data_IF_884270813930
#
_entry.id   IF_884270813930
#
_cell.length_a   1.000
_cell.length_b   1.000
_cell.length_c   1.000
_cell.angle_alpha   90.00
_cell.angle_beta   90.00
_cell.angle_gamma   90.00
#
_symmetry.space_group_name_H-M   'P 1'
#
loop_
_entity.id
_entity.type
_entity.pdbx_description
1 polymer ?
#
# COMPACT_ATOMS: atom_id res chain seq x y z
N UNK A 1 13.56 103.29 7.40
CA UNK A 1 13.53 101.69 7.82
C UNK A 1 13.74 101.44 5.95
N UNK A 2 14.86 102.12 5.28
CA UNK A 2 16.32 101.52 5.53
C UNK A 2 16.17 99.79 4.71
N UNK A 3 17.03 99.99 3.67
CA UNK A 3 18.01 99.96 3.39
C UNK A 3 18.62 98.46 3.25
N UNK A 4 19.62 96.99 2.92
CA UNK A 4 19.64 97.48 1.04
C UNK A 4 19.88 96.23 0.63
N UNK A 5 19.70 96.31 -0.47
CA UNK A 5 20.70 95.21 -1.22
C UNK A 5 22.11 94.90 -0.86
N UNK A 6 23.53 94.41 -1.45
CA UNK A 6 23.08 93.76 -2.58
C UNK A 6 24.38 92.01 -2.52
N UNK A 7 23.85 91.60 -3.60
CA UNK A 7 24.99 90.67 -3.64
C UNK A 7 26.62 91.33 -3.89
N UNK A 8 27.94 90.57 -4.04
CA UNK A 8 28.26 90.18 -5.31
C UNK A 8 28.65 88.52 -4.93
N UNK A 9 29.42 88.08 -6.12
CA UNK A 9 30.40 88.33 -7.55
C UNK A 9 30.73 86.98 -8.42
N UNK A 10 30.80 86.98 -9.09
CA UNK A 10 30.98 85.98 -9.95
C UNK A 10 32.64 86.43 -9.80
N UNK A 11 34.10 85.58 -10.17
CA UNK A 11 33.70 84.97 -11.67
C UNK A 11 34.44 83.70 -11.94
N UNK A 12 34.44 84.10 -13.16
CA UNK A 12 34.84 82.95 -14.51
C UNK A 12 35.93 81.78 -14.48
N UNK A 13 36.36 80.94 -15.13
CA UNK A 13 37.05 80.52 -16.10
C UNK A 13 37.47 78.53 -15.66
N UNK A 14 36.42 77.98 -16.91
CA UNK A 14 37.49 77.01 -17.87
C UNK A 14 37.87 76.06 -16.79
N UNK A 15 37.04 74.73 -17.67
CA UNK A 15 38.54 73.73 -18.05
C UNK A 15 37.82 72.17 -17.32
N UNK A 16 37.18 71.42 -18.22
CA UNK A 16 37.74 69.71 -17.90
C UNK A 16 37.88 69.26 -16.62
N UNK A 17 36.99 68.33 -16.45
CA UNK A 17 37.11 67.05 -16.71
C UNK A 17 35.76 66.30 -15.81
N UNK A 18 35.75 64.70 -16.96
CA UNK A 18 35.18 63.72 -16.20
C UNK A 18 33.42 63.88 -16.77
N UNK A 19 33.18 63.51 -17.82
CA UNK A 19 32.36 62.53 -18.23
C UNK A 19 32.47 60.79 -18.36
N UNK A 20 33.09 60.16 -17.36
CA UNK A 20 33.19 58.98 -17.32
C UNK A 20 31.47 58.30 -17.59
N UNK A 21 31.64 57.89 -19.72
CA UNK A 21 30.92 57.36 -20.27
C UNK A 21 30.91 55.46 -19.37
N UNK A 22 30.31 55.19 -18.57
CA UNK A 22 29.99 54.58 -18.11
C UNK A 22 29.34 52.95 -19.31
N UNK A 23 30.55 52.35 -20.01
CA UNK A 23 29.77 51.44 -20.81
C UNK A 23 28.83 50.69 -20.32
N UNK A 24 27.16 50.97 -20.58
CA UNK A 24 25.97 49.46 -20.39
C UNK A 24 26.84 48.70 -21.03
N UNK A 25 27.61 47.84 -19.90
CA UNK A 25 27.59 46.26 -20.52
C UNK A 25 25.78 45.89 -20.05
N UNK A 26 25.23 45.21 -21.30
CA UNK A 26 24.15 44.42 -20.78
C UNK A 26 24.02 43.03 -20.48
N UNK A 27 24.03 43.49 -18.82
CA UNK A 27 24.13 42.55 -18.00
C UNK A 27 23.07 41.68 -18.69
N UNK A 28 23.31 40.60 -18.48
CA UNK A 28 22.95 39.37 -19.01
C UNK A 28 21.41 38.83 -18.20
N UNK A 29 20.07 39.70 -18.78
CA UNK A 29 18.91 39.07 -18.31
C UNK A 29 18.56 37.46 -18.22
N UNK A 30 19.09 37.46 -19.56
CA UNK A 30 18.81 35.98 -19.79
C UNK A 30 19.55 35.08 -18.93
N UNK A 31 20.72 34.94 -18.15
CA UNK A 31 21.19 33.74 -17.57
C UNK A 31 20.94 34.33 -15.71
N UNK A 32 20.39 35.40 -15.56
CA UNK A 32 19.41 35.38 -14.23
C UNK A 32 18.09 34.60 -14.24
N UNK A 33 17.47 34.98 -15.36
CA UNK A 33 15.97 34.34 -15.49
C UNK A 33 15.92 32.91 -15.57
N UNK A 34 17.56 32.38 -16.01
CA UNK A 34 17.55 30.90 -16.15
C UNK A 34 17.51 30.29 -15.18
N UNK A 35 18.18 31.17 -14.20
CA UNK A 35 18.68 30.36 -12.66
C UNK A 35 17.32 30.94 -11.88
N UNK A 36 16.80 31.75 -11.98
CA UNK A 36 15.38 31.44 -11.12
C UNK A 36 14.00 30.71 -11.83
N UNK A 37 13.97 30.57 -13.22
CA UNK A 37 13.38 28.85 -13.51
C UNK A 37 13.93 28.06 -12.89
N UNK A 38 14.98 27.55 -12.90
CA UNK A 38 15.64 26.37 -12.53
C UNK A 38 15.45 25.99 -11.12
N UNK A 39 15.24 27.45 -10.44
CA UNK A 39 14.88 27.30 -8.91
C UNK A 39 13.73 27.19 -8.57
N UNK A 40 12.73 27.90 -9.73
CA UNK A 40 11.15 27.73 -9.66
C UNK A 40 10.93 26.23 -9.43
N UNK A 41 11.42 25.43 -10.67
CA UNK A 41 10.85 23.95 -11.10
C UNK A 41 11.47 23.02 -9.99
N UNK A 42 13.01 23.42 -9.54
CA UNK A 42 13.38 22.99 -8.10
C UNK A 42 12.65 22.56 -6.74
N UNK A 43 11.82 24.44 -6.58
CA UNK A 43 10.70 24.54 -5.85
C UNK A 43 9.57 23.43 -5.94
N UNK A 44 8.98 23.68 -7.08
CA UNK A 44 7.94 23.02 -7.78
C UNK A 44 8.04 21.48 -7.39
N UNK A 45 9.45 20.76 -7.88
CA UNK A 45 9.43 19.58 -7.31
C UNK A 45 9.75 19.47 -5.97
N UNK A 46 10.17 20.15 -5.30
CA UNK A 46 10.45 19.74 -3.69
C UNK A 46 9.06 19.80 -3.10
N UNK A 47 7.93 20.86 -4.02
CA UNK A 47 6.89 21.54 -3.62
C UNK A 47 5.68 20.03 -3.04
N UNK A 48 6.05 19.13 -3.90
CA UNK A 48 5.35 18.01 -4.48
C UNK A 48 5.95 16.47 -4.00
N UNK A 49 7.10 16.37 -3.77
CA UNK A 49 7.79 15.68 -2.58
C UNK A 49 6.94 15.83 -1.36
N UNK A 50 6.84 17.24 -0.69
CA UNK A 50 6.20 17.40 0.18
C UNK A 50 4.71 16.99 0.63
N UNK A 51 3.97 17.56 -0.53
CA UNK A 51 2.53 16.84 -0.20
C UNK A 51 2.73 15.65 -0.34
N UNK A 52 3.49 14.90 -1.08
CA UNK A 52 3.35 13.54 -1.27
C UNK A 52 3.53 12.53 -0.15
N UNK A 53 4.83 13.32 0.91
CA UNK A 53 5.12 12.84 1.64
C UNK A 53 4.18 13.21 3.08
N UNK A 54 3.63 13.82 2.78
CA UNK A 54 2.36 14.17 4.03
C UNK A 54 0.70 13.63 3.73
N UNK A 55 0.51 13.16 2.47
CA UNK A 55 -0.18 11.92 1.86
C UNK A 55 0.15 10.66 2.33
N UNK A 56 1.48 10.59 2.58
CA UNK A 56 1.70 8.90 2.92
C UNK A 56 1.65 9.08 4.18
N UNK A 57 1.92 9.92 5.50
CA UNK A 57 1.54 10.18 6.68
C UNK A 57 0.29 10.21 7.40
N UNK A 58 -0.49 11.33 6.49
CA UNK A 58 -1.34 10.66 6.80
C UNK A 58 -2.17 9.23 6.61
N UNK A 59 -2.19 8.60 5.69
CA UNK A 59 -2.61 7.31 5.37
C UNK A 59 -2.03 6.38 6.45
N UNK A 60 -0.19 6.51 7.15
CA UNK A 60 -0.20 5.85 7.94
C UNK A 60 -1.19 6.08 9.37
N UNK A 61 -1.31 7.75 9.40
CA UNK A 61 -1.84 8.00 10.71
C UNK A 61 -3.30 7.10 10.91
N UNK A 62 -3.75 6.90 9.46
CA UNK A 62 -5.44 6.25 9.52
C UNK A 62 -5.27 5.15 9.61
N UNK A 63 -3.82 3.98 9.43
CA UNK A 63 -3.81 2.97 9.78
C UNK A 63 -3.23 2.06 10.43
N UNK A 64 -2.63 3.39 12.09
CA UNK A 64 -2.05 3.05 13.41
C UNK A 64 -3.67 3.70 14.16
N UNK A 65 -4.42 4.58 13.59
CA UNK A 65 -5.73 4.75 14.21
C UNK A 65 -6.78 3.22 13.89
N UNK A 66 -7.08 2.82 13.06
CA UNK A 66 -7.42 1.59 12.79
C UNK A 66 -7.08 0.33 13.33
N UNK A 67 -5.85 0.38 13.54
CA UNK A 67 -5.01 -0.91 14.32
C UNK A 67 -5.34 -0.55 16.28
N UNK A 68 -5.24 0.72 16.42
CA UNK A 68 -5.15 1.39 17.88
C UNK A 68 -6.82 0.98 18.35
N UNK A 69 -8.09 0.97 17.41
CA UNK A 69 -9.68 1.11 17.34
C UNK A 69 -9.63 -0.41 17.59
N UNK A 70 -9.12 -1.56 16.77
CA UNK A 70 -8.99 -3.01 16.75
C UNK A 70 -8.40 -3.81 17.97
N UNK A 71 -7.84 -2.96 18.79
CA UNK A 71 -7.20 -3.57 19.83
C UNK A 71 -8.02 -3.17 21.23
N UNK A 72 -9.07 -2.42 20.80
CA UNK A 72 -9.94 -1.71 22.12
C UNK A 72 -10.36 -3.35 22.64
N UNK A 73 -10.30 -3.40 24.30
CA UNK A 73 -11.04 -4.20 24.88
C UNK A 73 -11.74 -2.64 26.11
N UNK A 74 -13.12 -2.92 26.48
CA UNK A 74 -13.48 -1.96 26.96
C UNK A 74 -12.97 -0.75 27.79
N UNK A 75 -12.07 -0.36 28.09
CA UNK A 75 -11.92 0.61 29.53
C UNK A 75 -10.29 0.95 28.57
N UNK A 76 -9.92 2.19 28.13
CA UNK A 76 -8.72 3.13 28.24
C UNK A 76 -8.92 4.07 26.97
N UNK A 77 -9.81 5.28 27.31
CA UNK A 77 -10.17 6.51 26.65
C UNK A 77 -8.73 7.07 26.61
N UNK A 78 -7.91 6.82 25.96
CA UNK A 78 -6.24 7.98 25.92
C UNK A 78 -6.91 8.79 24.64
N UNK A 79 -7.57 9.48 24.12
CA UNK A 79 -8.28 10.14 23.04
C UNK A 79 -6.24 11.32 23.37
N UNK A 80 -5.88 11.06 21.79
CA UNK A 80 -4.78 11.83 21.32
C UNK A 80 -5.38 12.88 21.24
N UNK A 81 -5.24 14.62 21.39
CA UNK A 81 -6.07 15.68 21.50
C UNK A 81 -5.40 16.19 20.82
N UNK A 82 -5.48 16.24 19.08
CA UNK A 82 -5.09 17.06 18.07
C UNK A 82 -4.86 18.30 18.50
N UNK A 83 -3.76 19.19 18.59
CA UNK A 83 -3.58 20.45 18.46
C UNK A 83 -3.51 20.99 17.34
N UNK A 84 -4.56 21.69 17.13
CA UNK A 84 -4.71 22.69 16.48
C UNK A 84 -4.01 23.91 16.24
N UNK A 85 -3.15 24.41 15.82
CA UNK A 85 -2.29 25.61 15.67
C UNK A 85 -1.93 25.60 14.36
N UNK A 86 -2.54 26.57 13.43
CA UNK A 86 -2.47 26.90 12.32
C UNK A 86 -0.79 27.32 11.94
N UNK A 87 -0.17 26.18 11.14
CA UNK A 87 1.20 26.15 11.44
C UNK A 87 1.94 27.25 10.08
N UNK A 88 2.69 28.52 10.51
CA UNK A 88 3.58 29.43 9.68
C UNK A 88 3.93 28.65 8.35
N UNK A 89 4.31 27.58 8.18
CA UNK A 89 5.46 27.17 7.22
C UNK A 89 5.17 25.80 6.83
N UNK A 90 5.24 25.21 5.76
CA UNK A 90 4.66 24.42 5.16
C UNK A 90 5.92 22.62 5.51
N UNK A 91 7.02 23.59 5.82
CA UNK A 91 8.11 22.29 6.77
C UNK A 91 7.76 22.59 7.82
N UNK A 92 6.86 22.94 8.54
CA UNK A 92 6.57 22.95 10.15
C UNK A 92 5.51 21.74 10.27
N UNK A 93 4.48 21.72 9.47
CA UNK A 93 3.31 20.95 9.26
C UNK A 93 4.02 19.52 9.04
N UNK A 94 4.97 19.28 7.80
CA UNK A 94 5.61 18.24 8.22
C UNK A 94 6.17 17.06 9.23
N UNK A 95 6.77 18.46 10.06
CA UNK A 95 6.98 17.83 10.84
C UNK A 95 6.28 17.62 12.34
N UNK A 96 4.97 18.45 12.59
CA UNK A 96 4.12 18.29 13.35
C UNK A 96 3.56 17.16 13.10
N UNK A 97 3.12 16.97 12.22
CA UNK A 97 1.89 15.34 11.12
C UNK A 97 3.06 14.63 11.66
N UNK A 98 4.82 14.43 11.28
CA UNK A 98 5.78 13.08 12.13
C UNK A 98 5.39 13.11 13.30
N UNK A 99 5.60 14.08 13.57
CA UNK A 99 5.83 13.99 14.90
C UNK A 99 3.81 12.87 16.00
N UNK A 100 3.23 13.61 15.28
CA UNK A 100 1.79 13.02 15.98
C UNK A 100 1.50 11.24 15.02
N UNK A 101 2.18 11.34 14.05
CA UNK A 101 2.72 9.93 13.53
C UNK A 101 3.25 8.52 14.34
N UNK A 102 4.75 9.68 14.65
CA UNK A 102 5.32 8.82 15.86
C UNK A 102 4.88 8.46 17.33
N UNK A 103 3.68 9.78 17.94
CA UNK A 103 3.36 9.40 19.01
C UNK A 103 2.45 8.23 19.07
N UNK A 104 1.26 8.20 17.73
CA UNK A 104 0.32 6.80 17.88
C UNK A 104 0.68 6.08 17.08
N UNK A 105 2.33 5.24 16.86
CA UNK A 105 2.76 4.37 16.77
C UNK A 105 3.32 3.59 17.92
N UNK A 106 3.96 4.93 18.97
CA UNK A 106 4.68 4.27 20.28
C UNK A 106 3.07 3.65 21.61
N UNK A 107 2.10 4.29 20.74
CA UNK A 107 0.82 4.11 21.49
C UNK A 107 0.28 2.91 21.06
N UNK A 108 -0.07 2.57 19.94
CA UNK A 108 -0.22 1.07 19.18
C UNK A 108 0.73 0.07 19.72
N UNK A 109 2.30 0.31 19.54
CA UNK A 109 3.21 -0.68 19.88
C UNK A 109 2.75 -1.16 21.59
N UNK A 110 2.55 -0.32 22.34
CA UNK A 110 2.31 -0.10 23.68
C UNK A 110 0.78 -1.53 24.43
N UNK A 111 -0.08 -0.58 23.17
CA UNK A 111 -1.41 -1.35 23.49
C UNK A 111 -1.17 -3.10 22.79
N UNK A 112 -0.35 -3.46 22.10
CA UNK A 112 0.37 -4.17 21.15
C UNK A 112 0.55 -5.10 22.07
N UNK A 113 1.53 -5.18 23.00
CA UNK A 113 2.18 -5.66 24.01
C UNK A 113 1.25 -5.76 25.17
N UNK A 114 0.33 -4.74 25.59
CA UNK A 114 -0.45 -5.29 26.74
C UNK A 114 -1.19 -6.23 26.34
N UNK A 115 -1.78 -6.27 24.91
CA UNK A 115 -3.09 -7.31 24.54
C UNK A 115 -2.45 -8.79 24.44
N UNK A 116 -0.91 -8.66 23.65
CA UNK A 116 0.11 -9.91 24.14
C UNK A 116 0.26 -10.72 25.42
N UNK A 117 0.42 -9.84 26.63
CA UNK A 117 0.42 -10.13 27.73
C UNK A 117 -0.47 -10.80 28.84
N UNK A 118 -1.88 -10.46 28.11
CA UNK A 118 -3.22 -10.84 28.55
C UNK A 118 -3.39 -12.18 28.11
N UNK A 119 -3.39 -12.10 26.70
CA UNK A 119 -3.62 -13.84 26.20
C UNK A 119 -2.11 -14.67 26.05
N UNK A 120 -1.69 -14.06 27.14
CA UNK A 120 -0.14 -15.15 27.18
C UNK A 120 -0.92 -15.71 29.17
N UNK A 121 -1.71 -15.11 29.55
CA UNK A 121 -1.65 -14.28 30.94
C UNK A 121 -3.41 -15.88 31.02
N UNK A 122 -3.90 -15.27 30.04
CA UNK A 122 -4.89 -16.26 29.35
C UNK A 122 -5.17 -17.68 29.08
N UNK A 123 -4.05 -17.83 28.36
CA UNK A 123 -3.41 -19.25 27.71
C UNK A 123 -3.21 -20.07 29.02
N UNK A 124 -1.95 -19.21 29.92
CA UNK A 124 -1.46 -19.89 31.09
C UNK A 124 -2.70 -20.62 31.91
N UNK A 125 -3.37 -19.48 32.09
CA UNK A 125 -4.96 -19.51 33.01
C UNK A 125 -6.04 -21.40 32.26
N UNK A 126 -6.12 -21.27 30.88
CA UNK A 126 -6.69 -22.31 30.30
C UNK A 126 -5.75 -23.92 30.55
N UNK A 127 -4.23 -23.65 30.14
CA UNK A 127 -3.53 -24.50 30.41
C UNK A 127 -3.80 -24.97 31.98
N UNK A 128 -3.36 -24.57 32.49
CA UNK A 128 -3.66 -24.74 34.04
C UNK A 128 -5.04 -25.43 34.86
N UNK A 129 -6.21 -24.43 34.01
CA UNK A 129 -7.44 -25.45 34.21
C UNK A 129 -7.86 -26.48 33.04
N UNK A 130 -6.86 -26.86 32.04
CA UNK A 130 -6.89 -28.01 31.28
C UNK A 130 -6.21 -29.46 32.20
N UNK A 131 -5.37 -29.40 32.45
CA UNK A 131 -4.35 -29.82 33.56
C UNK A 131 -5.52 -30.52 34.49
N UNK A 132 -5.79 -29.38 35.43
CA UNK A 132 -6.70 -29.58 36.53
C UNK A 132 -7.48 -30.70 35.81
N UNK A 133 -8.60 -30.05 34.94
CA UNK A 133 -9.87 -31.23 34.58
C UNK A 133 -8.79 -32.55 34.29
N UNK A 134 -7.87 -32.50 33.30
CA UNK A 134 -7.39 -33.96 32.97
C UNK A 134 -7.33 -34.87 34.51
N UNK A 135 -6.84 -34.10 35.42
CA UNK A 135 -6.13 -35.27 36.92
C UNK A 135 -7.47 -35.51 37.55
N UNK A 136 -8.45 -34.56 37.76
CA UNK A 136 -10.06 -35.24 37.89
C UNK A 136 -10.68 -35.56 37.14
N UNK A 137 -10.70 -35.79 36.18
CA UNK A 137 -11.04 -36.84 34.59
C UNK A 137 -10.98 -38.61 35.21
N UNK A 138 -8.89 -38.71 35.53
CA UNK A 138 -8.62 -39.30 35.70
C UNK A 138 -8.97 -39.95 36.85
N UNK A 139 -9.27 -39.43 37.69
CA UNK A 139 -9.60 -39.88 39.39
C UNK A 139 -11.39 -40.09 39.49
N UNK A 140 -11.76 -39.99 38.86
CA UNK A 140 -13.23 -39.93 38.36
C UNK A 140 -13.43 -41.69 37.34
N UNK A 141 -12.36 -41.61 36.53
CA UNK A 141 -11.99 -42.77 36.36
C UNK A 141 -11.61 -43.82 37.07
N UNK A 142 -10.71 -43.76 37.99
CA UNK A 142 -10.26 -44.14 39.31
C UNK A 142 -11.15 -44.76 40.08
N UNK A 143 -11.91 -44.01 40.53
CA UNK A 143 -13.65 -44.37 41.03
C UNK A 143 -14.11 -45.17 40.44
N UNK A 144 -14.79 -45.22 39.47
CA UNK A 144 -15.09 -45.75 38.80
C UNK A 144 -14.58 -47.11 38.13
N UNK A 145 -13.79 -47.64 38.55
CA UNK A 145 -12.93 -48.44 38.30
C UNK A 145 -12.65 -49.04 39.70
N UNK A 146 -12.92 -48.30 40.99
CA UNK A 146 -13.44 -49.03 42.32
C UNK A 146 -14.42 -49.44 42.55
N UNK A 147 -15.56 -48.64 42.29
CA UNK A 147 -16.71 -48.74 42.21
C UNK A 147 -17.29 -50.55 41.47
N UNK A 148 -16.79 -50.18 40.24
CA UNK A 148 -16.94 -51.63 39.76
C UNK A 148 -16.47 -52.81 40.10
N UNK A 149 -15.07 -52.56 41.03
CA UNK A 149 -14.59 -53.75 41.31
C UNK A 149 -15.52 -53.81 42.98
N UNK A 150 -15.94 -53.19 43.65
CA UNK A 150 -17.02 -53.16 45.07
C UNK A 150 -18.08 -54.01 44.42
N UNK A 151 -18.81 -53.46 42.75
CA UNK A 151 -19.97 -53.98 42.82
C UNK A 151 -19.32 -55.37 42.28
N UNK A 152 -18.59 -55.91 41.81
CA UNK A 152 -18.20 -57.45 40.95
C UNK A 152 -18.14 -57.71 42.65
N UNK A 153 -17.36 -57.28 43.32
CA UNK A 153 -17.24 -58.25 44.79
C UNK A 153 -18.53 -58.34 45.88
N UNK A 154 -19.56 -57.53 45.35
CA UNK A 154 -20.91 -57.46 46.38
C UNK A 154 -21.69 -58.91 45.31
N UNK A 155 -21.94 -58.69 44.14
CA UNK A 155 -22.26 -59.43 43.18
C UNK A 155 -21.60 -61.28 43.54
N UNK A 156 -20.60 -61.62 43.48
CA UNK A 156 -20.04 -62.60 44.45
C UNK A 156 -20.24 -62.91 44.90
N UNK A 157 -20.36 -61.87 46.61
CA UNK A 157 -20.92 -61.85 47.64
C UNK A 157 -22.35 -62.59 47.55
N UNK A 158 -23.10 -61.71 46.83
CA UNK A 158 -24.99 -62.12 46.52
C UNK A 158 -25.20 -63.14 45.96
N UNK A 159 -24.25 -63.89 45.04
CA UNK A 159 -24.51 -65.46 44.42
C UNK A 159 -23.82 -66.44 45.40
N UNK A 160 -22.94 -66.17 46.05
CA UNK A 160 -22.36 -67.22 47.12
C UNK A 160 -23.72 -67.36 48.07
N UNK A 161 -24.78 -65.78 48.59
CA UNK A 161 -25.60 -66.18 49.81
C UNK A 161 -26.41 -66.21 49.23
N UNK A 162 -27.33 -66.71 47.69
CA UNK A 162 -28.59 -66.84 47.13
C UNK A 162 -29.30 -67.94 47.47
N UNK A 163 -28.70 -69.60 47.46
CA UNK A 163 -29.19 -70.66 48.02
C UNK A 163 -30.14 -70.51 49.29
N UNK A 164 -29.78 -69.97 49.98
CA UNK A 164 -30.32 -70.09 51.58
C UNK A 164 -31.57 -68.66 52.11
N UNK A 165 -31.01 -67.23 51.48
CA UNK A 165 -32.00 -66.23 51.81
C UNK A 165 -32.99 -65.71 50.47
N UNK A 166 -33.17 -66.71 49.22
CA UNK A 166 -34.31 -66.01 48.40
C UNK A 166 -35.97 -67.07 48.59
N UNK A 167 -35.67 -67.72 49.65
CA UNK A 167 -36.92 -68.64 49.50
C UNK A 167 -37.99 -68.04 50.45
N UNK A 168 -37.15 -67.49 51.67
CA UNK A 168 -38.11 -66.63 52.69
C UNK A 168 -38.93 -65.25 51.75
N UNK A 169 -37.91 -64.19 51.12
CA UNK A 169 -38.33 -63.26 50.62
C UNK A 169 -39.49 -63.54 49.54
N UNK A 170 -39.64 -64.22 49.07
CA UNK A 170 -40.19 -64.92 48.01
C UNK A 170 -42.10 -65.09 48.36
N UNK A 171 -41.61 -66.08 49.49
CA UNK A 171 -43.14 -66.30 50.09
C UNK A 171 -43.56 -65.24 51.11
N UNK A 172 -43.31 -63.93 51.29
CA UNK A 172 -43.70 -62.65 51.98
C UNK A 172 -44.20 -62.18 50.41
N UNK A 173 -43.56 -61.73 49.67
CA UNK A 173 -44.27 -61.15 48.45
C UNK A 173 -45.53 -62.00 47.86
N UNK A 174 -45.73 -63.17 47.87
CA UNK A 174 -46.66 -64.13 47.25
C UNK A 174 -48.01 -63.72 48.63
N UNK A 175 -47.76 -64.05 49.76
CA UNK A 175 -48.50 -63.95 51.00
C UNK A 175 -49.08 -62.37 50.72
N UNK A 176 -48.71 -61.14 50.82
CA UNK A 176 -48.49 -59.76 50.32
C UNK A 176 -49.45 -59.48 49.39
N UNK A 177 -49.41 -59.79 48.20
CA UNK A 177 -49.99 -60.19 46.75
C UNK A 177 -51.37 -60.37 46.72
N UNK A 178 -51.53 -61.70 47.90
CA UNK A 178 -53.30 -61.80 47.67
C UNK A 178 -53.75 -61.17 48.55
N UNK A 179 -53.34 -60.22 49.64
CA UNK A 179 -53.89 -59.30 50.20
C UNK A 179 -54.53 -58.29 49.44
N UNK A 180 -53.93 -57.82 48.72
CA UNK A 180 -54.62 -56.66 48.29
C UNK A 180 -55.09 -56.93 46.94
N UNK A 181 -55.68 -58.10 46.09
CA UNK A 181 -56.89 -58.17 45.64
C UNK A 181 -56.63 -57.54 44.09
N UNK A 182 -55.02 -58.11 43.88
CA UNK A 182 -55.09 -58.44 42.34
C UNK A 182 -54.44 -60.28 41.67
N UNK A 183 -55.48 -60.60 41.14
CA UNK A 183 -55.03 -61.80 41.07
C UNK A 183 -56.48 -62.40 40.00
N UNK A 184 -56.80 -62.50 38.97
CA UNK A 184 -57.22 -63.68 38.09
C UNK A 184 -58.62 -64.70 39.00
N UNK A 185 -59.54 -64.54 37.65
CA UNK A 185 -60.92 -65.40 38.50
C UNK A 185 -60.51 -66.25 37.61
N UNK A 186 -60.49 -67.35 38.30
CA UNK A 186 -60.65 -69.09 37.78
C UNK A 186 -61.44 -69.60 39.16
N UNK A 187 -63.12 -70.03 37.99
CA UNK A 187 -64.01 -70.79 39.63
C UNK A 187 -64.22 -71.84 39.64
N UNK A 188 -64.45 -71.90 41.30
CA UNK A 188 -65.03 -73.17 41.33
C UNK A 188 -65.75 -72.91 42.39
N UNK A 189 -66.85 -73.17 43.10
CA UNK A 189 -67.89 -72.75 44.33
C UNK A 189 -67.69 -74.29 45.22
N UNK A 190 -68.75 -74.05 45.68
CA UNK A 190 -69.06 -75.24 46.77
C UNK A 190 -68.74 -75.12 48.16
N UNK A 191 -69.18 -75.26 49.41
CA UNK A 191 -70.74 -75.04 50.03
C UNK A 191 -70.36 -75.04 51.27
N UNK A 192 -71.47 -74.57 52.04
CA UNK A 192 -71.97 -74.63 53.29
C UNK A 192 -71.14 -75.55 54.61
N UNK A 193 -70.97 -74.72 56.00
CA UNK A 193 -71.63 -75.43 57.47
C UNK A 193 -71.29 -76.39 57.92
N UNK A 194 -71.48 -76.66 58.72
CA UNK A 194 -71.38 -76.03 60.61
C UNK A 194 -70.48 -76.69 61.42
N UNK A 195 -70.55 -75.91 62.62
CA UNK A 195 -70.27 -76.66 64.39
C UNK A 195 -71.08 -76.15 65.24
N UNK A 196 -72.70 -76.64 65.31
CA UNK A 196 -72.87 -76.29 66.83
C UNK A 196 -72.38 -76.65 67.96
N UNK A 197 -72.06 -75.88 69.01
CA UNK A 197 -72.51 -76.60 70.00
C UNK A 197 -72.52 -75.67 71.54
N UNK A 198 -74.09 -75.20 71.94
CA UNK A 198 -74.24 -75.62 73.82
C UNK A 198 -73.23 -74.96 74.54
N UNK A 199 -73.62 -74.35 75.92
CA UNK A 199 -74.73 -74.31 76.64
C UNK A 199 -74.26 -73.02 77.79
N UNK A 200 -75.83 -72.69 78.32
CA UNK A 200 -76.11 -72.34 79.62
C UNK A 200 -74.77 -72.13 80.70
N UNK A 201 -74.78 -70.93 81.22
CA UNK A 201 -74.69 -70.84 82.80
C UNK A 201 -74.04 -69.36 83.07
N UNK A 202 -74.46 -68.56 83.74
CA UNK A 202 -74.54 -67.97 84.42
C UNK A 202 -74.31 -66.03 84.34
N UNK A 203 -75.32 -65.04 84.15
CA UNK A 203 -75.12 -63.96 83.48
C UNK A 203 -74.44 -62.84 84.67
N UNK A 204 -73.73 -63.30 85.43
CA UNK A 204 -72.99 -62.12 86.32
C UNK A 204 -71.47 -61.90 86.17
N UNK A 205 -71.17 -63.28 84.96
CA UNK A 205 -69.29 -62.42 84.60
C UNK A 205 -69.43 -62.01 83.00
N UNK A 206 -70.42 -62.43 82.05
CA UNK A 206 -70.67 -61.79 80.71
C UNK A 206 -70.45 -60.16 80.85
N UNK A 207 -71.27 -59.76 81.47
CA UNK A 207 -70.92 -57.92 81.46
C UNK A 207 -69.38 -57.31 81.61
N UNK A 208 -68.74 -57.87 82.26
CA UNK A 208 -67.08 -57.77 83.00
C UNK A 208 -66.26 -58.19 81.56
N UNK A 209 -66.77 -59.41 80.70
CA UNK A 209 -66.00 -59.54 79.31
C UNK A 209 -66.60 -58.92 78.38
N UNK A 210 -67.88 -58.48 78.20
CA UNK A 210 -68.57 -57.76 77.13
C UNK A 210 -67.83 -56.23 77.57
N UNK A 211 -67.60 -55.39 78.39
CA UNK A 211 -67.13 -54.58 78.64
C UNK A 211 -65.95 -54.53 78.19
N UNK A 212 -64.78 -55.09 78.95
CA UNK A 212 -63.28 -55.98 78.10
C UNK A 212 -63.32 -55.75 76.51
N UNK A 213 -64.00 -56.52 76.09
CA UNK A 213 -64.14 -56.21 74.52
C UNK A 213 -64.31 -55.47 74.20
N UNK A 214 -65.56 -54.49 74.25
CA UNK A 214 -65.83 -53.06 74.00
C UNK A 214 -64.89 -52.05 74.22
N UNK A 215 -64.47 -51.86 75.52
CA UNK A 215 -63.19 -51.23 75.97
C UNK A 215 -61.71 -51.50 75.09
N UNK A 216 -61.32 -52.89 74.50
CA UNK A 216 -60.39 -53.09 73.47
C UNK A 216 -60.50 -52.82 72.40
N UNK A 217 -61.77 -52.56 71.70
CA UNK A 217 -62.40 -52.20 70.31
C UNK A 217 -62.56 -50.59 70.35
N UNK A 218 -62.68 -49.97 71.58
CA UNK A 218 -62.29 -48.61 71.44
C UNK A 218 -60.83 -47.98 71.86
N UNK A 219 -60.24 -49.13 72.50
CA UNK A 219 -58.78 -48.82 71.89
C UNK A 219 -58.20 -48.65 70.51
N UNK A 220 -58.39 -49.79 70.03
CA UNK A 220 -58.00 -50.42 68.94
C UNK A 220 -58.36 -49.15 67.88
N UNK A 221 -59.64 -49.04 67.59
CA UNK A 221 -60.11 -47.76 66.83
C UNK A 221 -59.52 -46.42 67.45
N UNK A 222 -59.39 -46.15 68.63
CA UNK A 222 -58.67 -44.86 68.85
C UNK A 222 -57.39 -44.49 68.16
N UNK A 223 -56.66 -45.90 68.46
CA UNK A 223 -55.37 -46.18 67.86
C UNK A 223 -55.31 -45.83 66.31
N UNK A 224 -56.30 -46.61 65.59
CA UNK A 224 -56.76 -46.61 63.83
C UNK A 224 -56.98 -44.95 63.72
N UNK A 225 -57.68 -44.06 64.09
CA UNK A 225 -58.18 -42.60 64.22
C UNK A 225 -56.74 -41.64 64.25
N UNK A 226 -55.59 -42.60 65.09
CA UNK A 226 -54.73 -41.40 65.28
C UNK A 226 -53.53 -42.06 64.28
N UNK A 227 -53.61 -43.09 64.02
CA UNK A 227 -52.88 -43.58 62.85
C UNK A 227 -53.45 -42.74 61.13
N UNK A 228 -54.42 -42.80 61.02
CA UNK A 228 -55.47 -42.58 60.01
C UNK A 228 -54.82 -41.35 59.64
N UNK A 229 -55.03 -40.22 60.67
CA UNK A 229 -54.88 -38.59 60.93
C UNK A 229 -53.24 -38.74 60.50
N UNK A 230 -52.70 -39.02 61.21
CA UNK A 230 -50.65 -39.47 61.03
C UNK A 230 -50.60 -39.71 58.97
N UNK A 231 -51.25 -40.35 58.61
CA UNK A 231 -51.21 -40.57 57.41
C UNK A 231 -51.80 -39.81 56.54
N UNK A 232 -52.17 -39.15 56.90
CA UNK A 232 -53.49 -38.32 56.04
C UNK A 232 -52.34 -36.89 56.60
N UNK A 233 -51.72 -36.54 57.04
CA UNK A 233 -51.06 -35.52 57.38
C UNK A 233 -49.96 -35.85 56.72
N UNK A 234 -49.15 -36.93 56.66
CA UNK A 234 -48.13 -36.94 55.90
C UNK A 234 -48.55 -37.19 54.25
N UNK A 235 -49.44 -37.91 53.78
CA UNK A 235 -50.38 -37.78 52.60
C UNK A 235 -50.05 -35.93 51.83
N UNK A 236 -50.57 -34.98 52.60
CA UNK A 236 -51.11 -33.59 52.49
C UNK A 236 -49.42 -33.20 52.42
N UNK A 237 -48.54 -33.28 53.11
CA UNK A 237 -46.79 -33.01 53.21
C UNK A 237 -47.00 -33.67 51.99
N UNK A 238 -46.77 -34.39 51.40
CA UNK A 238 -46.34 -35.11 50.20
C UNK A 238 -47.15 -34.26 48.90
N UNK A 239 -48.15 -34.15 49.11
CA UNK A 239 -49.04 -33.45 48.52
C UNK A 239 -48.43 -31.91 47.89
N UNK A 240 -48.66 -31.23 49.11
CA UNK A 240 -47.23 -29.75 49.26
C UNK A 240 -46.35 -29.73 48.68
N UNK A 241 -45.16 -30.76 48.62
CA UNK A 241 -43.73 -31.02 48.48
C UNK A 241 -43.89 -31.29 46.69
N UNK A 242 -44.34 -32.23 46.22
CA UNK A 242 -44.93 -32.37 44.77
C UNK A 242 -45.31 -31.09 44.03
N UNK A 243 -46.37 -30.56 44.42
CA UNK A 243 -46.44 -29.46 44.17
C UNK A 243 -45.82 -27.95 44.17
N UNK A 244 -45.12 -27.89 45.02
CA UNK A 244 -43.40 -26.95 45.09
C UNK A 244 -42.97 -27.87 43.93
N UNK A 245 -42.38 -28.64 44.13
CA UNK A 245 -41.61 -29.32 42.46
C UNK A 245 -42.25 -29.12 40.97
N UNK A 246 -43.64 -29.26 41.16
CA UNK A 246 -44.08 -29.03 40.06
C UNK A 246 -43.96 -27.45 39.79
N UNK A 247 -44.32 -27.04 40.65
CA UNK A 247 -44.29 -24.76 40.39
C UNK A 247 -42.66 -24.79 39.74
N UNK A 248 -41.55 -25.67 41.07
CA UNK A 248 -40.66 -25.09 39.97
C UNK A 248 -40.10 -25.56 38.75
N UNK A 249 -40.58 -27.17 38.50
CA UNK A 249 -40.39 -27.08 37.37
C UNK A 249 -40.98 -26.63 35.85
N UNK A 250 -42.10 -25.90 36.27
CA UNK A 250 -42.84 -25.09 35.46
C UNK A 250 -42.51 -23.43 35.25
N UNK A 251 -41.69 -23.12 36.26
CA UNK A 251 -40.99 -21.51 36.32
C UNK A 251 -39.78 -21.64 34.74
N UNK A 252 -39.24 -23.08 35.60
CA UNK A 252 -37.57 -23.50 34.45
C UNK A 252 -38.13 -24.01 33.42
N UNK A 253 -39.00 -24.27 33.21
CA UNK A 253 -39.86 -24.37 31.91
C UNK A 253 -39.99 -23.39 30.77
N UNK A 254 -40.64 -22.40 31.89
CA UNK A 254 -41.02 -21.03 31.40
C UNK A 254 -39.42 -20.43 30.85
N UNK A 255 -39.12 -20.08 31.71
CA UNK A 255 -37.78 -19.91 31.85
C UNK A 255 -36.59 -20.13 30.34
N UNK A 256 -36.70 -21.87 30.32
CA UNK A 256 -35.91 -22.11 29.17
C UNK A 256 -36.60 -22.20 27.78
N UNK A 257 -37.82 -21.76 27.61
CA UNK A 257 -38.54 -21.19 26.38
C UNK A 257 -38.39 -20.39 26.44
N UNK A 258 -38.19 -18.71 27.24
CA UNK A 258 -37.90 -17.63 26.62
C UNK A 258 -36.54 -17.44 26.05
N UNK A 259 -35.62 -18.37 26.63
CA UNK A 259 -34.12 -18.45 26.55
C UNK A 259 -33.77 -19.03 24.99
N UNK A 260 -34.99 -20.33 24.58
CA UNK A 260 -34.64 -20.69 23.26
C UNK A 260 -35.15 -19.62 22.38
N UNK A 261 -36.20 -18.62 22.72
CA UNK A 261 -36.20 -17.96 21.68
C UNK A 261 -35.67 -16.49 21.54
N UNK A 262 -35.17 -16.48 22.57
CA UNK A 262 -33.67 -15.27 22.40
C UNK A 262 -32.73 -15.76 21.06
N UNK A 263 -32.57 -16.78 21.62
CA UNK A 263 -31.22 -17.72 20.85
C UNK A 263 -31.91 -17.77 19.00
N UNK A 264 -33.20 -18.13 19.15
CA UNK A 264 -33.52 -18.36 17.71
C UNK A 264 -33.72 -16.84 16.99
N UNK A 265 -33.91 -15.83 17.53
CA UNK A 265 -33.91 -14.19 17.61
C UNK A 265 -32.36 -14.39 16.99
N UNK A 266 -31.61 -14.24 17.52
CA UNK A 266 -30.15 -13.67 17.21
C UNK A 266 -30.01 -15.30 16.43
N UNK A 267 -30.12 -16.29 16.21
CA UNK A 267 -29.35 -17.01 14.99
C UNK A 267 -30.46 -16.53 13.55
N UNK A 268 -31.56 -15.93 13.77
CA UNK A 268 -32.28 -15.17 12.33
C UNK A 268 -31.47 -14.19 12.03
N UNK A 269 -31.39 -12.90 13.29
CA UNK A 269 -30.05 -11.81 13.13
C UNK A 269 -28.83 -12.00 12.35
N UNK A 270 -28.36 -13.50 12.64
CA UNK A 270 -26.69 -13.82 12.18
C UNK A 270 -26.67 -14.48 10.96
N UNK A 271 -27.94 -15.00 10.50
CA UNK A 271 -28.11 -15.51 9.16
C UNK A 271 -28.79 -14.89 8.14
N UNK A 272 -29.50 -13.34 8.37
CA UNK A 272 -29.76 -12.24 7.98
C UNK A 272 -28.22 -11.53 7.20
N UNK A 273 -27.75 -11.31 8.58
CA UNK A 273 -26.23 -10.73 7.97
C UNK A 273 -24.89 -11.61 7.50
N UNK A 274 -24.89 -12.62 7.51
CA UNK A 274 -24.73 -13.62 6.55
C UNK A 274 -24.76 -12.92 5.24
N UNK A 275 -25.76 -13.49 4.73
CA UNK A 275 -26.80 -13.57 3.69
C UNK A 275 -26.28 -11.54 3.12
N UNK A 276 -26.65 -10.67 3.75
CA UNK A 276 -26.05 -9.00 3.74
C UNK A 276 -24.67 -9.12 3.07
N UNK A 277 -23.81 -9.85 4.26
CA UNK A 277 -22.14 -9.70 3.86
C UNK A 277 -21.92 -10.87 2.70
N UNK A 278 -22.74 -11.76 2.40
CA UNK A 278 -22.45 -12.47 1.07
C UNK A 278 -22.61 -11.45 -0.09
N UNK A 279 -24.07 -10.86 -0.52
CA UNK A 279 -23.92 -9.75 -1.32
C UNK A 279 -23.39 -8.81 -1.48
N UNK A 280 -22.35 -8.38 -0.65
CA UNK A 280 -21.37 -7.29 -0.36
C UNK A 280 -20.07 -7.61 -1.04
N UNK A 281 -19.87 -9.18 -0.48
CA UNK A 281 -18.83 -10.08 -1.06
C UNK A 281 -18.70 -10.08 -2.62
N UNK A 282 -19.92 -10.29 -2.86
CA UNK A 282 -20.48 -10.82 -4.64
C UNK A 282 -20.43 -9.32 -5.16
N UNK A 283 -20.54 -8.25 -4.96
CA UNK A 283 -20.48 -6.62 -5.55
C UNK A 283 -19.09 -6.24 -5.58
N UNK A 284 -18.02 -6.54 -4.29
CA UNK A 284 -16.80 -6.27 -4.64
C UNK A 284 -16.19 -7.13 -5.52
N UNK A 285 -16.50 -8.52 -5.31
CA UNK A 285 -15.90 -9.55 -6.62
C UNK A 285 -15.96 -8.95 -7.62
N UNK A 286 -17.21 -8.68 -8.53
CA UNK A 286 -17.40 -8.08 -9.51
C UNK A 286 -16.72 -6.51 -9.70
N UNK A 287 -16.72 -5.62 -9.05
CA UNK A 287 -15.99 -4.39 -9.09
C UNK A 287 -14.05 -5.06 -9.43
N UNK A 288 -13.51 -5.76 -8.09
CA UNK A 288 -12.61 -6.21 -8.61
C UNK A 288 -12.42 -6.82 -9.94
N UNK A 289 -13.36 -7.64 -10.25
CA UNK A 289 -13.01 -8.50 -11.91
C UNK A 289 -13.35 -6.61 -12.80
N UNK A 290 -14.11 -5.91 -12.59
CA UNK A 290 -14.18 -5.16 -13.69
C UNK A 290 -12.91 -3.90 -13.54
N UNK A 291 -12.38 -3.85 -12.41
CA UNK A 291 -10.85 -3.21 -12.20
C UNK A 291 -9.73 -3.90 -13.16
N UNK A 292 -9.58 -4.74 -12.73
CA UNK A 292 -8.65 -6.01 -13.39
C UNK A 292 -8.77 -5.72 -15.02
N UNK A 293 -10.30 -5.84 -15.81
CA UNK A 293 -9.88 -5.99 -17.42
C UNK A 293 -9.51 -4.34 -17.57
N UNK A 294 -10.14 -3.49 -16.82
CA UNK A 294 -9.44 -1.69 -16.56
C UNK A 294 -8.33 -2.33 -16.86
N UNK A 295 -7.20 -2.74 -15.75
CA UNK A 295 -5.74 -2.43 -16.01
C UNK A 295 -5.80 -3.06 -17.52
N UNK A 296 -5.98 -4.61 -17.67
CA UNK A 296 -5.38 -5.26 -18.81
C UNK A 296 -5.27 -4.51 -20.16
N UNK A 297 -6.45 -3.69 -20.35
CA UNK A 297 -6.60 -3.28 -21.65
C UNK A 297 -6.07 -1.55 -21.53
N UNK A 298 -5.67 -1.03 -20.24
CA UNK A 298 -4.42 -0.06 -20.19
C UNK A 298 -3.37 -0.79 -20.14
N UNK A 299 -3.27 -1.78 -20.03
CA UNK A 299 -1.63 -2.81 -20.34
C UNK A 299 -1.14 -2.64 -22.14
N UNK A 300 -2.34 -3.17 -22.57
CA UNK A 300 -3.13 -3.14 -24.15
C UNK A 300 -2.58 -1.85 -24.71
N UNK A 301 -3.35 -0.83 -23.97
CA UNK A 301 -3.07 0.36 -25.22
C UNK A 301 -1.36 0.49 -24.59
N UNK A 302 -1.04 0.82 -23.69
CA UNK A 302 0.24 0.93 -23.37
C UNK A 302 1.25 0.48 -24.24
N UNK A 303 1.09 -0.66 -24.07
CA UNK A 303 1.67 -1.42 -25.32
C UNK A 303 2.03 -0.95 -26.54
N UNK A 304 0.68 -0.64 -27.24
CA UNK A 304 0.56 -0.23 -28.45
C UNK A 304 1.74 1.19 -28.99
N UNK A 305 0.79 2.40 -28.31
CA UNK A 305 1.30 2.77 -27.73
C UNK A 305 3.15 3.24 -27.78
N UNK A 306 3.75 2.21 -27.32
CA UNK A 306 5.09 1.81 -26.98
C UNK A 306 5.15 1.54 -28.52
N UNK A 307 4.52 0.88 -29.10
CA UNK A 307 4.96 0.00 -30.12
C UNK A 307 4.77 1.20 -31.17
N UNK A 308 3.97 2.13 -31.58
CA UNK A 308 4.06 3.26 -32.16
C UNK A 308 5.11 4.36 -31.92
N UNK A 309 5.87 4.27 -30.99
CA UNK A 309 6.58 5.23 -30.30
C UNK A 309 7.99 4.81 -31.33
N UNK A 310 8.01 3.39 -30.91
CA UNK A 310 9.27 2.93 -31.46
C UNK A 310 9.14 3.10 -32.97
N UNK A 311 8.12 2.58 -33.80
CA UNK A 311 8.36 2.79 -34.88
C UNK A 311 8.80 4.41 -35.45
N UNK A 312 8.06 5.47 -35.08
CA UNK A 312 8.25 6.78 -34.95
C UNK A 312 10.50 6.97 -35.09
N UNK A 313 10.70 6.12 -33.75
CA UNK A 313 12.29 6.67 -33.28
C UNK A 313 12.87 6.13 -34.35
N UNK A 314 12.61 4.69 -35.18
CA UNK A 314 13.34 3.88 -35.86
C UNK A 314 13.13 4.85 -37.20
N UNK A 315 12.09 5.48 -38.29
CA UNK A 315 12.01 6.41 -38.73
C UNK A 315 12.67 8.04 -38.47
N UNK A 316 12.76 8.56 -36.67
CA UNK A 316 13.84 9.67 -37.08
C UNK A 316 15.21 9.06 -36.96
N UNK A 317 15.79 8.21 -36.46
CA UNK A 317 17.07 7.22 -36.64
C UNK A 317 17.29 7.40 -38.17
N UNK A 318 16.24 7.02 -39.32
CA UNK A 318 16.88 6.87 -40.52
C UNK A 318 16.89 8.31 -41.10
N UNK A 319 16.17 8.88 -40.89
CA UNK A 319 16.03 10.59 -41.42
C UNK A 319 17.36 11.37 -41.07
N UNK A 320 17.76 11.39 -39.47
CA UNK A 320 19.00 11.43 -39.13
C UNK A 320 19.80 10.66 -39.59
N UNK A 321 20.20 9.66 -39.55
CA UNK A 321 21.42 8.78 -40.97
C UNK A 321 21.56 9.84 -41.92
N UNK A 322 20.20 9.92 -43.08
CA UNK A 322 20.45 10.27 -44.14
C UNK A 322 20.82 12.21 -44.02
N UNK A 323 20.60 12.76 -43.21
CA UNK A 323 21.08 14.19 -43.04
C UNK A 323 22.22 14.74 -42.69
N UNK A 324 22.84 12.97 -41.64
CA UNK A 324 24.71 12.74 -41.38
C UNK A 324 25.21 12.35 -42.66
N UNK A 325 24.55 11.85 -43.65
CA UNK A 325 25.61 10.89 -44.58
C UNK A 325 25.11 12.59 -45.89
N UNK A 326 24.19 13.22 -45.74
CA UNK A 326 24.07 14.13 -46.65
C UNK A 326 25.10 15.36 -46.31
N UNK A 327 25.70 15.88 -45.30
CA UNK A 327 26.21 17.11 -44.38
C UNK A 327 27.55 16.35 -44.59
N UNK A 328 28.03 14.75 -44.08
CA UNK A 328 29.49 14.33 -44.72
C UNK A 328 29.77 14.30 -46.17
N UNK A 329 28.63 14.64 -47.13
CA UNK A 329 29.23 15.25 -48.93
C UNK A 329 29.31 16.53 -48.80
N UNK A 330 28.57 17.45 -47.93
CA UNK A 330 29.04 18.45 -48.49
C UNK A 330 29.74 19.08 -47.64
N UNK A 331 30.60 18.22 -46.32
CA UNK A 331 31.53 19.13 -46.08
C UNK A 331 32.99 18.18 -47.17
N UNK A 332 33.03 17.31 -47.60
CA UNK A 332 33.49 16.84 -48.84
C UNK A 332 33.61 17.72 -49.49
N UNK A 333 32.88 18.39 -50.50
CA UNK A 333 32.84 19.31 -51.16
C UNK A 333 33.54 20.55 -50.72
N UNK A 334 33.14 20.96 -49.48
CA UNK A 334 33.37 22.65 -48.79
C UNK A 334 35.26 22.54 -49.01
N UNK A 335 35.79 20.92 -48.65
CA UNK A 335 37.17 20.56 -48.07
C UNK A 335 37.69 20.65 -49.74
N UNK A 336 37.23 20.12 -50.78
CA UNK A 336 37.74 20.27 -52.44
C UNK A 336 37.36 21.86 -52.75
N UNK A 337 36.34 22.44 -52.35
CA UNK A 337 36.42 23.97 -52.26
C UNK A 337 38.01 25.00 -51.72
N UNK A 338 38.01 24.18 -50.53
CA UNK A 338 39.30 24.66 -50.12
C UNK A 338 40.32 24.62 -50.39
N UNK A 339 40.74 23.69 -51.11
CA UNK A 339 42.23 22.97 -52.01
C UNK A 339 41.99 24.11 -53.05
N UNK A 340 40.90 24.00 -53.83
CA UNK A 340 41.08 24.90 -54.92
C UNK A 340 41.64 25.62 -54.97
N UNK A 341 40.48 26.82 -53.75
CA UNK A 341 41.34 28.08 -52.93
C UNK A 341 42.20 28.09 -53.11
N UNK A 342 43.11 27.27 -52.29
CA UNK A 342 44.77 27.29 -52.22
C UNK A 342 45.69 26.93 -52.91
N UNK A 343 45.09 26.42 -54.10
CA UNK A 343 46.29 25.75 -54.98
C UNK A 343 45.54 26.84 -55.94
N UNK A 344 44.46 27.96 -56.09
CA UNK A 344 44.49 28.79 -57.04
C UNK A 344 45.42 30.04 -56.43
N UNK A 345 45.57 30.57 -54.97
CA UNK A 345 46.25 31.38 -54.28
C UNK A 345 47.52 31.09 -55.07
N UNK A 346 47.88 30.03 -54.24
CA UNK A 346 49.50 29.34 -54.96
C UNK A 346 49.91 29.56 -56.17
N UNK A 347 49.17 29.23 -57.34
CA UNK A 347 49.36 29.41 -58.68
C UNK A 347 49.17 31.15 -58.89
N UNK A 348 48.21 32.05 -58.22
CA UNK A 348 48.58 33.15 -58.54
C UNK A 348 49.43 33.92 -57.99
N UNK A 349 49.90 33.32 -56.76
CA UNK A 349 51.54 33.98 -56.45
C UNK A 349 52.40 33.66 -57.09
N UNK A 350 52.67 32.36 -57.62
CA UNK A 350 53.43 32.19 -58.46
C UNK A 350 53.45 33.08 -59.66
N UNK A 351 52.33 33.05 -60.42
CA UNK A 351 52.90 34.26 -61.59
C UNK A 351 52.57 35.86 -61.32
N UNK A 352 52.79 36.35 -60.13
CA UNK A 352 52.58 37.35 -59.49
C UNK A 352 54.21 37.41 -59.52
N UNK A 353 55.04 36.06 -58.98
CA UNK A 353 56.95 35.90 -58.67
C UNK A 353 57.18 36.27 -59.90
N UNK A 354 56.26 35.56 -61.33
CA UNK A 354 57.25 35.40 -62.73
C UNK A 354 56.62 36.76 -63.29
N UNK A 355 55.57 37.43 -63.24
CA UNK A 355 55.73 38.90 -63.77
C UNK A 355 56.57 39.55 -63.03
N UNK A 356 56.80 39.76 -61.70
CA UNK A 356 57.92 40.59 -61.31
C UNK A 356 58.98 40.54 -61.36
N UNK A 357 59.65 39.63 -62.13
CA UNK A 357 61.05 38.95 -62.54
C UNK A 357 60.84 39.32 -64.51
N UNK A 358 59.78 39.18 -65.07
CA UNK A 358 59.96 40.10 -66.30
C UNK A 358 59.99 41.39 -66.16
N UNK A 359 59.31 42.38 -65.47
CA UNK A 359 59.24 43.49 -65.25
C UNK A 359 60.75 43.96 -64.88
N UNK A 360 61.25 43.17 -63.65
CA UNK A 360 62.48 43.76 -63.28
C UNK A 360 63.58 43.49 -64.45
N UNK A 361 63.54 42.44 -65.56
CA UNK A 361 64.14 42.03 -66.42
C UNK A 361 64.07 43.22 -67.84
N UNK A 362 62.53 43.67 -68.19
CA UNK A 362 62.35 44.75 -69.17
C UNK A 362 63.13 45.85 -68.53
N UNK A 363 63.44 46.34 -66.99
CA UNK A 363 63.84 47.73 -66.62
C UNK A 363 65.47 47.74 -66.65
N UNK A 364 65.72 46.57 -66.66
CA UNK A 364 67.18 46.18 -66.78
C UNK A 364 67.96 45.94 -68.38
N UNK A 365 66.38 45.98 -69.04
CA UNK A 365 66.95 45.96 -70.66
C UNK A 365 67.16 47.49 -70.95
N UNK A 366 66.05 47.74 -70.78
CA UNK A 366 65.83 49.38 -70.76
C UNK A 366 66.61 50.34 -70.56
N UNK A 367 67.17 49.98 -69.22
CA UNK A 367 68.38 50.47 -68.94
C UNK A 367 69.93 50.44 -70.26
N UNK A 368 70.05 49.24 -70.46
CA UNK A 368 71.06 48.29 -71.31
C UNK A 368 71.02 49.31 -72.94
N UNK A 369 69.46 49.36 -73.12
CA UNK A 369 69.46 49.99 -74.46
C UNK A 369 69.46 51.72 -74.23
N UNK A 370 68.85 51.98 -73.14
CA UNK A 370 69.21 53.48 -72.93
C UNK A 370 70.63 54.40 -72.99
N UNK A 371 71.60 53.19 -71.98
CA UNK A 371 72.99 53.65 -72.41
C UNK A 371 73.70 52.84 -73.49
N UNK A 372 73.58 52.21 -74.25
CA UNK A 372 73.47 51.61 -75.55
C UNK A 372 73.12 53.18 -76.59
N UNK A 373 72.63 53.48 -76.33
CA UNK A 373 71.52 54.62 -77.22
C UNK A 373 72.46 56.18 -76.54
N UNK A 374 72.90 55.99 -76.11
CA UNK A 374 73.77 57.22 -74.76
C UNK A 374 75.12 57.40 -75.18
N UNK A 375 75.68 56.31 -76.09
CA UNK A 375 77.05 55.30 -76.30
C UNK A 375 76.49 55.91 -77.68
N UNK A 376 75.78 55.47 -78.74
CA UNK A 376 75.45 56.38 -80.00
C UNK A 376 75.32 57.48 -80.09
N UNK A 377 74.33 58.14 -79.17
CA UNK A 377 74.26 59.41 -79.34
C UNK A 377 75.84 60.48 -79.54
N UNK A 378 76.78 60.17 -78.21
CA UNK A 378 77.69 60.33 -78.04
C UNK A 378 78.87 59.78 -79.44
N UNK A 379 78.48 58.85 -79.64
CA UNK A 379 79.34 58.30 -81.14
C UNK A 379 79.09 59.38 -82.09
N UNK A 380 78.32 59.44 -82.27
CA UNK A 380 77.47 60.80 -83.36
C UNK A 380 77.90 62.18 -83.31
N UNK A 381 77.89 62.17 -82.01
CA UNK A 381 78.62 63.68 -81.59
C UNK A 381 80.06 63.88 -81.94
N UNK A 382 80.52 62.94 -81.52
CA UNK A 382 82.19 62.12 -82.19
C UNK A 382 82.31 62.54 -83.43
N UNK A 383 81.32 61.53 -83.93
CA UNK A 383 81.01 61.52 -85.63
C UNK A 383 80.83 62.88 -86.33
N UNK A 384 79.87 63.87 -85.61
CA UNK A 384 79.42 65.23 -85.94
C UNK A 384 80.84 66.12 -85.27
N UNK A 385 81.30 66.34 -84.80
CA UNK A 385 82.29 66.81 -84.54
C UNK A 385 83.71 66.54 -85.15
N UNK A 386 83.84 65.31 -86.06
CA UNK A 386 85.48 64.89 -86.19
C UNK A 386 84.33 64.95 -87.52
N UNK A 387 83.03 65.44 -88.24
CA UNK A 387 82.34 65.46 -89.09
C UNK A 387 82.25 67.24 -89.72
N UNK A 388 82.07 67.80 -88.64
CA UNK A 388 82.29 69.35 -88.71
C UNK A 388 84.18 69.37 -89.11
N UNK A 389 84.97 68.53 -88.75
CA UNK A 389 86.08 68.83 -89.15
C UNK A 389 86.44 68.03 -90.69
N UNK A 390 85.45 67.03 -90.90
CA UNK A 390 85.31 66.17 -92.30
C UNK A 390 84.79 66.94 -93.11
N UNK A 391 83.86 68.20 -93.08
CA UNK A 391 82.91 68.75 -93.63
C UNK A 391 83.99 69.73 -94.37
N UNK A 392 84.53 69.89 -94.79
CA UNK A 392 85.57 69.70 -95.43
C UNK A 392 86.29 68.95 -96.48
N UNK A 393 85.66 67.83 -97.01
CA UNK A 393 85.57 66.70 -97.79
C UNK A 393 84.80 66.04 -98.14
N UNK A 394 84.03 65.66 -98.57
CA UNK A 394 82.67 64.70 -99.26
C UNK A 394 81.44 64.82 -98.32
N UNK A 395 80.25 65.18 -99.36
CA UNK A 395 79.60 65.11 -100.51
C UNK A 395 79.84 64.17 -100.68
N UNK A 396 78.80 63.25 -100.89
CA UNK A 396 78.26 61.58 -101.68
C UNK A 396 78.47 60.78 -100.72
N UNK A 397 77.37 59.73 -100.08
CA UNK A 397 76.09 59.11 -100.34
C UNK A 397 76.79 57.39 -100.29
N UNK A 398 75.65 56.97 -100.29
CA UNK A 398 74.19 56.54 -100.56
C UNK A 398 73.41 55.72 -99.61
N UNK A 399 72.32 56.32 -99.49
CA UNK A 399 70.97 55.25 -99.01
C UNK A 399 70.37 54.23 -100.10
N UNK A 400 70.64 53.18 -99.73
CA UNK A 400 69.17 52.29 -101.13
C UNK A 400 68.94 51.25 -99.99
N UNK A 401 67.64 50.82 -100.21
CA UNK A 401 66.94 49.11 -100.73
C UNK A 401 66.97 48.25 -99.82
N UNK A 402 66.22 47.78 -98.55
CA UNK A 402 65.92 46.73 -98.88
C UNK A 402 63.96 46.82 -98.21
N UNK A 403 63.41 46.47 -99.38
CA UNK A 403 62.19 46.64 -99.24
C UNK A 403 61.65 45.12 -100.28
N UNK A 404 60.71 44.16 -99.08
CA UNK A 404 60.80 42.93 -100.73
C UNK A 404 60.11 41.89 -99.26
N UNK A 405 58.93 41.45 -98.80
CA UNK A 405 57.83 41.49 -99.31
C UNK A 405 57.02 40.78 -98.10
N UNK A 406 55.73 40.85 -97.91
CA UNK A 406 55.03 39.67 -97.26
C UNK A 406 54.17 38.49 -98.48
N UNK A 407 53.23 37.93 -98.16
CA UNK A 407 53.34 36.61 -97.00
C UNK A 407 53.28 35.56 -98.29
N UNK A 408 52.69 34.26 -97.75
CA UNK A 408 51.17 34.26 -97.85
C UNK A 408 50.37 33.18 -96.38
N UNK A 409 49.23 33.84 -96.56
CA UNK A 409 48.16 33.08 -95.51
C UNK A 409 48.17 31.22 -95.93
N UNK A 410 47.83 30.45 -95.04
CA UNK A 410 46.93 29.19 -94.10
C UNK A 410 47.00 29.33 -92.72
N UNK A 411 45.49 29.40 -91.96
CA UNK A 411 44.50 28.42 -92.53
C UNK A 411 44.19 27.46 -91.31
N UNK A 412 43.46 27.58 -90.25
CA UNK A 412 42.57 26.87 -89.75
C UNK A 412 43.20 25.79 -88.70
N UNK A 413 42.89 24.99 -87.85
CA UNK A 413 41.76 24.58 -87.50
C UNK A 413 41.21 24.98 -85.92
N UNK A 414 39.82 25.35 -85.76
CA UNK A 414 38.70 25.20 -84.20
C UNK A 414 38.27 23.85 -84.78
N UNK A 415 38.11 23.13 -83.67
CA UNK A 415 37.41 22.21 -83.16
C UNK A 415 37.49 21.80 -81.55
#
# INVERSE_FOLDING_TARGET
MDHSSPQPSSPYSSSNCNSFVPCFEPVSKGTELKHLKERVVEGEEKNVLVLKALESLSSIKDCLSRVAEGLEGEEDVTYVKELSEEPESESNELMEVLKLVSRYAREVETRIEKHKELRKKEKRELESSLISLTEENRDVSNLLRIALLEKEALEKRVKGNEHNKRMPLLQFAEYGLHKVGFGFMMGTGTVDQPIETKSDSSESEHVVSLASTVERIMKNLRLEITHLRRSLEEARSDTERLQCLTEKQSKEIAENKEYIKDLEERERVLAHNVEEFMMEIREAEEEVARWKEACELEVVAGKNEIQERDKLVDALKLELQKTKGALEISRGKLRLKEEVAATAIAAQEAAERSLKLADTRAVELRERLEELTKQLEEADKRERTTHKRRRRRRLCWPWQLFNLASPPEMNALLY
#
